data_IF_394997155532
#
_entry.id   IF_394997155532
#
_cell.length_a   1.000
_cell.length_b   1.000
_cell.length_c   1.000
_cell.angle_alpha   90.00
_cell.angle_beta   90.00
_cell.angle_gamma   90.00
#
_symmetry.space_group_name_H-M   'P 1'
#
loop_
_entity.id
_entity.type
_entity.pdbx_description
1 polymer ?
#
# COMPACT_ATOMS: atom_id res chain seq x y z
N UNK A 1 13.16 -9.87 14.89
CA UNK A 1 11.79 -9.82 15.86
C UNK A 1 11.27 -11.22 16.30
N UNK A 2 11.12 -11.48 16.80
CA UNK A 2 10.56 -12.80 17.38
C UNK A 2 9.14 -12.75 17.20
N UNK A 3 8.35 -13.85 17.19
CA UNK A 3 7.04 -13.82 16.92
C UNK A 3 6.29 -15.09 17.31
N UNK A 4 5.35 -15.26 18.41
CA UNK A 4 4.46 -16.03 18.80
C UNK A 4 3.89 -16.77 17.46
N UNK A 5 3.72 -18.41 18.01
CA UNK A 5 3.45 -19.17 16.64
C UNK A 5 1.91 -18.87 16.06
N UNK A 6 1.14 -18.13 16.67
CA UNK A 6 0.02 -17.43 16.83
C UNK A 6 0.31 -16.80 15.03
N UNK A 7 1.36 -15.41 15.95
CA UNK A 7 1.65 -14.49 14.84
C UNK A 7 1.80 -15.00 13.35
N UNK A 8 2.64 -15.90 13.69
CA UNK A 8 3.58 -16.31 13.10
C UNK A 8 2.79 -16.67 11.74
N UNK A 9 1.57 -17.45 12.08
CA UNK A 9 0.62 -18.26 11.63
C UNK A 9 0.11 -16.95 10.41
N UNK A 10 -0.12 -16.21 11.07
CA UNK A 10 -0.69 -14.82 10.55
C UNK A 10 -0.57 -13.74 9.87
N UNK A 11 1.05 -13.99 9.79
CA UNK A 11 2.21 -13.11 9.06
C UNK A 11 2.15 -13.89 7.70
N UNK A 12 2.23 -15.23 7.88
CA UNK A 12 2.83 -16.43 6.75
C UNK A 12 1.32 -16.64 5.93
N UNK A 13 0.17 -16.31 6.45
CA UNK A 13 -1.29 -16.00 5.62
C UNK A 13 -1.32 -15.00 4.76
N UNK A 14 -1.20 -13.67 5.60
CA UNK A 14 -1.09 -12.35 5.21
C UNK A 14 0.03 -12.38 3.97
N UNK A 15 0.98 -13.15 3.64
CA UNK A 15 1.84 -13.44 2.48
C UNK A 15 1.26 -14.26 1.43
N UNK A 16 0.72 -15.45 1.90
CA UNK A 16 -0.23 -15.90 1.20
C UNK A 16 -1.51 -15.61 0.69
N UNK A 17 -2.18 -14.79 0.99
CA UNK A 17 -3.32 -14.16 0.45
C UNK A 17 -2.70 -13.22 -0.69
N UNK A 18 -1.42 -12.10 -0.35
CA UNK A 18 -0.87 -11.26 -1.28
C UNK A 18 -0.65 -11.98 -2.41
N UNK A 19 0.42 -13.33 -2.36
CA UNK A 19 0.43 -13.91 -3.79
C UNK A 19 -0.47 -14.52 -4.61
N UNK A 20 -1.73 -14.74 -3.89
CA UNK A 20 -2.86 -15.62 -4.45
C UNK A 20 -3.66 -14.35 -5.29
N UNK A 21 -3.57 -13.36 -4.84
CA UNK A 21 -4.09 -11.80 -5.28
C UNK A 21 -3.22 -11.75 -6.01
N UNK A 22 -2.00 -12.16 -6.45
CA UNK A 22 -0.72 -11.57 -7.30
C UNK A 22 -0.75 -10.15 -6.90
N UNK A 23 -0.77 -9.48 -5.66
CA UNK A 23 -0.48 -8.71 -5.13
C UNK A 23 1.12 -8.63 -4.42
N UNK A 24 2.20 -8.41 -5.55
CA UNK A 24 3.24 -8.68 -5.03
C UNK A 24 3.87 -8.15 -4.17
N UNK A 25 3.43 -7.30 -3.07
CA UNK A 25 3.72 -6.82 -1.87
C UNK A 25 2.31 -7.29 -1.13
N UNK A 26 3.30 -7.82 0.61
CA UNK A 26 2.34 -8.12 1.62
C UNK A 26 2.04 -6.42 2.34
N UNK A 27 0.34 -6.29 2.82
CA UNK A 27 0.56 -4.83 3.10
C UNK A 27 -0.68 -5.03 4.03
N UNK A 28 -0.83 -3.98 4.88
CA UNK A 28 -1.96 -4.20 5.91
C UNK A 28 -3.31 -4.54 5.77
N UNK A 29 -3.52 -4.45 4.69
CA UNK A 29 -4.82 -5.37 4.18
C UNK A 29 -4.97 -6.81 4.36
N UNK A 30 -3.78 -6.89 3.45
CA UNK A 30 -3.43 -8.46 3.59
C UNK A 30 -3.46 -9.07 5.18
N UNK A 31 -3.05 -8.16 5.81
CA UNK A 31 -2.88 -8.36 7.63
C UNK A 31 -3.73 -8.88 8.42
N UNK A 32 -4.58 -7.55 8.01
CA UNK A 32 -6.28 -7.63 8.30
C UNK A 32 -6.68 -8.43 8.30
N UNK A 33 -6.51 -9.06 6.58
CA UNK A 33 -7.18 -10.73 6.26
C UNK A 33 -7.45 -11.99 7.13
N UNK A 34 -6.02 -11.71 6.85
CA UNK A 34 -4.97 -12.56 7.68
C UNK A 34 -5.76 -12.72 9.13
N UNK A 35 -5.64 -11.85 9.97
CA UNK A 35 -6.37 -11.55 10.96
C UNK A 35 -7.99 -12.58 11.17
N UNK A 36 -8.45 -12.35 10.66
CA UNK A 36 -9.98 -12.83 10.14
C UNK A 36 -9.75 -14.59 9.67
N UNK A 37 -8.47 -14.55 8.66
CA UNK A 37 -8.81 -16.10 8.28
C UNK A 37 -8.52 -17.16 8.74
N UNK A 38 -7.38 -16.75 9.62
CA UNK A 38 -6.83 -17.72 10.55
C UNK A 38 -7.76 -18.21 11.32
N UNK A 39 -8.48 -19.38 11.61
CA UNK A 39 -10.04 -19.68 12.19
C UNK A 39 -9.06 -20.48 13.46
N UNK A 40 -8.28 -21.16 13.61
CA UNK A 40 -7.82 -22.27 14.69
C UNK A 40 -7.00 -21.92 15.55
N UNK A 41 -7.56 -21.53 17.10
CA UNK A 41 -6.80 -20.77 17.93
C UNK A 41 -6.43 -19.52 17.78
N UNK A 42 -7.14 -18.74 17.17
CA UNK A 42 -7.33 -17.26 16.60
C UNK A 42 -7.83 -16.42 17.87
N UNK A 43 -6.78 -15.78 18.68
CA UNK A 43 -7.09 -14.79 20.14
C UNK A 43 -8.52 -13.52 19.57
N UNK A 44 -7.51 -13.31 18.46
CA UNK A 44 -8.86 -11.97 18.00
C UNK A 44 -10.41 -12.96 17.42
N UNK A 45 -10.52 -13.55 16.81
CA UNK A 45 -12.04 -14.36 16.60
C UNK A 45 -12.52 -14.55 17.70
N UNK A 46 -11.83 -14.98 18.83
CA UNK A 46 -12.22 -15.35 19.89
C UNK A 46 -12.93 -14.46 20.85
N UNK A 47 -12.15 -13.09 20.41
CA UNK A 47 -12.70 -11.95 21.59
C UNK A 47 -13.82 -10.97 20.27
N UNK A 48 -13.44 -11.33 19.37
CA UNK A 48 -14.55 -10.93 18.31
C UNK A 48 -16.36 -11.29 18.90
N UNK A 49 -16.17 -12.75 19.04
CA UNK A 49 -17.14 -13.61 19.55
C UNK A 49 -17.92 -13.68 20.60
N UNK A 50 -16.67 -13.29 21.75
CA UNK A 50 -17.16 -12.90 23.13
C UNK A 50 -17.99 -11.70 23.24
N UNK A 51 -17.51 -10.68 22.43
CA UNK A 51 -17.63 -9.06 22.15
C UNK A 51 -19.19 -9.04 21.65
N UNK A 52 -20.24 -10.13 20.94
CA UNK A 52 -21.36 -9.70 20.57
C UNK A 52 -21.03 -9.98 18.62
N UNK A 53 -19.75 -10.01 18.16
CA UNK A 53 -19.52 -9.78 16.66
C UNK A 53 -19.05 -11.14 16.20
N UNK A 54 -19.89 -11.30 15.24
CA UNK A 54 -19.89 -12.44 14.31
C UNK A 54 -18.43 -12.67 13.62
N UNK A 55 -17.14 -12.97 13.94
CA UNK A 55 -16.12 -12.71 13.00
C UNK A 55 -16.39 -13.34 11.15
N UNK A 56 -17.33 -13.96 11.28
CA UNK A 56 -17.13 -14.56 9.74
C UNK A 56 -18.22 -13.55 9.19
N UNK A 57 -19.37 -13.07 9.61
CA UNK A 57 -20.22 -11.70 9.19
C UNK A 57 -19.08 -10.45 8.97
N UNK A 58 -17.92 -10.35 9.73
CA UNK A 58 -17.08 -9.30 10.22
C UNK A 58 -16.27 -9.50 8.91
N UNK A 59 -15.67 -11.02 9.02
CA UNK A 59 -14.23 -11.20 7.64
C UNK A 59 -14.97 -10.70 6.16
N UNK A 60 -16.33 -11.27 5.87
CA UNK A 60 -17.12 -11.58 4.59
C UNK A 60 -17.16 -9.82 4.36
N UNK A 61 -17.07 -8.78 5.13
CA UNK A 61 -17.45 -7.70 5.07
C UNK A 61 -16.27 -6.67 4.87
N UNK A 62 -15.08 -7.36 5.75
CA UNK A 62 -13.36 -6.64 5.33
C UNK A 62 -13.27 -7.24 3.47
N UNK A 63 -13.64 -8.34 3.40
CA UNK A 63 -13.03 -9.17 2.07
C UNK A 63 -13.86 -8.67 1.36
N UNK A 64 -14.79 -7.66 0.88
CA UNK A 64 -15.99 -7.10 -0.09
C UNK A 64 -15.39 -5.23 0.16
N UNK A 65 -14.72 -5.26 1.38
CA UNK A 65 -14.52 -3.91 1.81
C UNK A 65 -12.48 -3.66 0.68
N UNK A 66 -11.77 -4.65 0.98
CA UNK A 66 -10.37 -5.43 0.14
C UNK A 66 -10.22 -5.21 -1.28
N UNK A 67 -11.56 -6.38 -1.35
CA UNK A 67 -11.49 -6.37 -2.72
C UNK A 67 -11.95 -5.10 -3.69
N UNK A 68 -12.79 -4.36 -3.55
CA UNK A 68 -13.00 -3.13 -4.13
C UNK A 68 -11.72 -2.20 -4.08
N UNK A 69 -10.91 -2.23 -3.41
CA UNK A 69 -9.90 -1.41 -2.64
C UNK A 69 -9.15 -2.01 -3.85
N UNK A 70 -8.94 -2.98 -4.21
CA UNK A 70 -8.00 -4.13 -5.03
C UNK A 70 -8.37 -3.75 -6.35
N UNK A 71 -9.61 -3.52 -6.65
CA UNK A 71 -9.94 -3.09 -8.00
C UNK A 71 -9.96 -1.97 -8.20
N UNK A 72 -10.06 -0.53 -7.48
CA UNK A 72 -9.27 0.30 -7.76
C UNK A 72 -7.96 0.42 -8.30
N UNK A 73 -6.88 -0.13 -7.04
CA UNK A 73 -5.68 0.13 -7.54
C UNK A 73 -5.01 -0.88 -8.94
N UNK A 74 -5.80 -1.80 -9.30
CA UNK A 74 -5.55 -2.49 -10.45
C UNK A 74 -6.01 -1.66 -11.77
N UNK A 75 -7.26 -0.52 -11.64
CA UNK A 75 -7.80 0.15 -12.36
C UNK A 75 -6.94 1.62 -12.43
N UNK A 76 -6.10 1.67 -11.40
CA UNK A 76 -5.35 2.83 -11.34
C UNK A 76 -3.98 2.32 -12.07
N UNK A 77 -3.55 1.35 -12.11
CA UNK A 77 -2.26 0.28 -12.81
C UNK A 77 -2.70 0.17 -14.15
N UNK A 78 -3.42 -0.29 -14.40
CA UNK A 78 -4.02 -0.36 -16.00
C UNK A 78 -4.15 1.51 -16.94
N UNK A 79 -4.69 2.32 -16.72
CA UNK A 79 -4.62 3.51 -16.73
C UNK A 79 -3.07 4.21 -17.31
N UNK A 80 -2.10 4.32 -16.07
CA UNK A 80 -0.86 4.53 -16.12
C UNK A 80 0.02 3.29 -17.17
N UNK A 81 -0.32 1.86 -17.56
CA UNK A 81 0.01 0.97 -18.33
C UNK A 81 -0.24 1.69 -19.70
N UNK A 82 -1.52 2.29 -19.65
CA UNK A 82 -2.06 2.46 -21.37
C UNK A 82 -1.08 3.89 -21.53
N UNK A 83 -1.07 4.63 -20.57
CA UNK A 83 -0.28 5.85 -21.10
C UNK A 83 0.88 5.59 -20.99
N UNK A 84 1.84 5.15 -20.29
CA UNK A 84 3.39 4.57 -20.68
C UNK A 84 3.73 4.10 -22.04
N UNK A 85 2.23 2.81 -22.36
CA UNK A 85 1.76 1.61 -24.14
C UNK A 85 2.37 3.12 -25.02
N UNK A 86 0.82 3.56 -24.95
CA UNK A 86 1.14 4.68 -26.25
C UNK A 86 2.20 5.38 -25.76
N UNK A 87 2.85 5.89 -25.47
CA UNK A 87 4.53 6.47 -25.47
C UNK A 87 5.28 5.38 -26.00
N UNK A 88 5.13 4.66 -25.49
CA UNK A 88 6.50 3.53 -25.58
C UNK A 88 6.01 2.56 -27.16
N UNK A 89 4.81 2.80 -27.40
CA UNK A 89 4.54 2.34 -29.10
C UNK A 89 5.77 3.35 -30.21
N UNK A 90 4.82 5.19 -29.81
CA UNK A 90 5.84 6.08 -30.61
C UNK A 90 7.46 5.98 -30.48
N UNK A 91 8.05 5.52 -29.38
CA UNK A 91 9.60 4.99 -29.02
C UNK A 91 9.29 4.20 -30.05
N UNK A 92 8.96 2.70 -29.59
CA UNK A 92 9.12 1.39 -30.36
C UNK A 92 9.35 1.47 -31.74
N UNK A 93 8.63 2.56 -32.49
CA UNK A 93 8.53 2.86 -34.12
C UNK A 93 9.35 3.87 -34.27
N UNK A 94 9.96 4.06 -33.89
CA UNK A 94 11.10 5.05 -34.08
C UNK A 94 12.74 4.92 -33.68
N UNK A 95 12.76 3.78 -32.86
CA UNK A 95 13.72 3.88 -32.35
C UNK A 95 14.00 2.39 -31.75
N UNK A 96 12.94 1.71 -31.53
CA UNK A 96 12.96 -0.05 -31.37
C UNK A 96 12.54 0.07 -30.19
N UNK A 97 12.66 -1.54 -29.82
CA UNK A 97 11.59 -2.07 -28.65
C UNK A 97 12.83 -2.19 -27.66
N UNK A 98 13.97 -2.47 -27.97
CA UNK A 98 15.07 -2.14 -26.57
C UNK A 98 15.20 -0.78 -25.88
N UNK A 99 14.84 0.56 -26.71
CA UNK A 99 15.00 1.59 -26.35
C UNK A 99 13.29 1.53 -25.47
N UNK A 100 12.52 1.02 -25.75
CA UNK A 100 11.11 1.29 -25.33
C UNK A 100 11.07 0.55 -23.99
N UNK A 101 11.76 -1.00 -24.26
CA UNK A 101 11.75 -1.35 -22.55
C UNK A 101 13.23 -0.55 -21.37
N UNK A 102 14.30 -0.32 -22.08
CA UNK A 102 15.02 0.76 -21.52
C UNK A 102 14.07 2.03 -20.28
N UNK A 103 13.39 2.73 -21.38
CA UNK A 103 13.27 3.69 -21.05
C UNK A 103 11.69 3.05 -19.44
N UNK A 104 11.02 1.93 -19.77
CA UNK A 104 10.33 1.61 -19.04
C UNK A 104 10.88 1.19 -18.07
N UNK A 105 12.17 0.48 -17.44
CA UNK A 105 13.07 0.22 -16.64
C UNK A 105 13.42 1.22 -16.21
N UNK A 106 14.10 2.85 -16.73
CA UNK A 106 14.50 3.39 -15.88
C UNK A 106 13.26 4.43 -15.13
N UNK A 107 12.35 4.24 -15.84
CA UNK A 107 11.29 5.24 -15.54
C UNK A 107 10.33 4.57 -14.26
N UNK A 108 10.33 3.26 -14.48
CA UNK A 108 10.11 2.53 -13.16
C UNK A 108 11.12 2.07 -11.63
N UNK A 109 12.56 1.80 -12.29
CA UNK A 109 13.33 2.12 -11.44
C UNK A 109 13.38 3.39 -10.35
N UNK A 110 13.14 4.95 -11.48
CA UNK A 110 13.00 6.04 -10.54
C UNK A 110 12.03 6.24 -9.54
N UNK A 111 10.80 5.33 -10.22
CA UNK A 111 9.69 5.87 -9.02
C UNK A 111 10.10 4.60 -8.07
N UNK A 112 9.89 3.88 -8.34
CA UNK A 112 10.74 2.95 -7.19
C UNK A 112 11.76 3.74 -6.09
N UNK A 113 12.77 3.90 -6.55
CA UNK A 113 13.88 4.33 -5.87
C UNK A 113 13.39 5.90 -4.82
N UNK A 114 12.90 6.71 -5.55
CA UNK A 114 12.39 7.57 -5.24
C UNK A 114 11.07 7.52 -3.95
N UNK A 115 10.35 6.03 -4.18
CA UNK A 115 9.20 6.04 -3.04
C UNK A 115 10.25 5.80 -2.00
N UNK A 116 11.07 4.45 -2.37
CA UNK A 116 12.04 3.93 -1.59
C UNK A 116 12.70 5.06 -0.44
N UNK A 117 12.66 5.69 -0.76
CA UNK A 117 13.82 7.41 -0.21
C UNK A 117 12.34 8.05 0.55
N UNK A 118 11.52 8.16 0.20
CA UNK A 118 10.29 9.17 0.41
C UNK A 118 10.11 8.48 1.94
N UNK A 119 9.64 7.27 1.57
CA UNK A 119 9.41 6.45 2.75
C UNK A 119 10.38 6.52 4.12
N UNK A 120 11.30 6.51 3.85
CA UNK A 120 12.12 6.23 4.72
C UNK A 120 12.40 8.31 5.22
N UNK A 121 11.64 9.12 4.64
CA UNK A 121 11.99 10.48 5.28
C UNK A 121 13.07 11.36 4.28
N UNK A 122 14.22 10.59 3.39
CA UNK A 122 15.00 10.75 3.20
C UNK A 122 14.39 11.92 1.48
N UNK A 123 13.90 13.13 2.08
CA UNK A 123 13.29 13.69 0.40
C UNK A 123 14.13 13.96 -0.59
N UNK A 124 13.90 13.87 -1.87
CA UNK A 124 14.38 14.38 -2.55
C UNK A 124 14.70 16.31 -3.19
N UNK A 125 15.83 17.18 -3.07
CA UNK A 125 15.31 18.20 -3.19
C UNK A 125 15.84 18.85 -4.70
N UNK A 126 16.62 17.63 -5.38
CA UNK A 126 17.09 18.19 -6.24
C UNK A 126 15.99 18.05 -7.72
N UNK A 127 15.36 18.95 -8.31
CA UNK A 127 14.70 18.86 -8.95
C UNK A 127 14.79 19.52 -10.34
N UNK A 128 14.72 19.00 -11.48
CA UNK A 128 14.65 19.90 -12.75
C UNK A 128 13.13 20.24 -13.28
N UNK A 129 13.35 21.70 -13.93
CA UNK A 129 12.32 22.46 -14.64
C UNK A 129 11.99 21.62 -15.70
N UNK A 130 10.89 21.21 -16.10
CA UNK A 130 10.31 20.96 -17.18
C UNK A 130 9.41 21.93 -18.05
N UNK A 131 9.02 22.28 -19.01
CA UNK A 131 8.25 22.63 -20.08
C UNK A 131 7.41 21.69 -20.31
N UNK A 132 5.97 21.37 -19.92
CA UNK A 132 5.37 20.31 -20.48
C UNK A 132 3.87 21.31 -21.25
N UNK A 133 3.46 20.63 -22.09
CA UNK A 133 2.12 21.23 -22.58
C UNK A 133 1.26 20.07 -22.13
N UNK A 134 0.32 20.64 -21.61
CA UNK A 134 -1.19 19.43 -20.55
C UNK A 134 -2.41 19.91 -20.62
N UNK A 135 -3.49 19.28 -20.73
CA UNK A 135 -4.96 19.28 -20.28
C UNK A 135 -4.90 19.89 -18.90
N UNK A 136 -5.45 20.93 -18.36
CA UNK A 136 -5.66 21.20 -16.76
C UNK A 136 -7.27 21.69 -16.90
N UNK A 137 -7.72 21.30 -15.97
CA UNK A 137 -9.41 21.94 -15.91
C UNK A 137 -9.26 23.20 -15.40
N UNK A 138 -10.09 24.03 -16.17
CA UNK A 138 -10.86 25.37 -15.96
C UNK A 138 -10.63 26.47 -15.03
N UNK A 139 -11.08 25.43 -13.61
CA UNK A 139 -11.76 26.02 -12.78
C UNK A 139 -10.61 25.20 -11.46
N UNK A 140 -10.31 26.21 -9.85
CA UNK A 140 -9.52 25.78 -9.33
C UNK A 140 -10.98 25.34 -8.05
N UNK A 141 -11.00 23.96 -8.05
CA UNK A 141 -12.14 23.49 -6.58
C UNK A 141 -11.15 22.46 -5.88
N UNK A 142 -11.60 21.45 -5.16
CA UNK A 142 -11.14 21.56 -3.37
C UNK A 142 -11.46 20.39 -3.34
N UNK A 143 -11.37 19.28 -3.97
CA UNK A 143 -10.92 17.73 -3.70
C UNK A 143 -10.45 17.16 -4.94
N UNK A 144 -9.75 16.65 -4.94
CA UNK A 144 -8.07 15.79 -5.19
C UNK A 144 -9.04 14.46 -6.01
N UNK A 145 -9.40 13.64 -4.70
CA UNK A 145 -9.50 12.30 -4.57
C UNK A 145 -11.26 12.02 -5.23
N UNK A 146 -12.28 12.85 -5.88
CA UNK A 146 -13.57 12.86 -5.70
C UNK A 146 -13.23 12.43 -8.20
N UNK A 147 -12.55 13.78 -8.16
CA UNK A 147 -12.15 14.37 -9.50
C UNK A 147 -11.31 13.23 -10.36
N UNK A 148 -10.11 13.26 -9.64
CA UNK A 148 -8.99 13.44 -10.58
C UNK A 148 -9.11 11.23 -11.04
N UNK A 149 -9.74 10.69 -10.47
CA UNK A 149 -10.34 9.53 -10.84
C UNK A 149 -10.94 9.03 -11.76
N UNK A 150 -11.88 10.20 -12.28
CA UNK A 150 -13.21 10.46 -12.63
C UNK A 150 -12.64 11.30 -14.12
N UNK A 151 -12.09 12.23 -13.89
CA UNK A 151 -11.40 12.83 -15.04
C UNK A 151 -10.30 11.99 -15.58
N UNK A 152 -9.23 11.46 -14.99
CA UNK A 152 -8.03 10.72 -15.54
C UNK A 152 -8.52 9.69 -16.73
N UNK A 153 -10.07 9.18 -16.56
CA UNK A 153 -10.25 8.02 -17.44
C UNK A 153 -10.92 8.86 -18.70
N UNK A 154 -11.00 10.10 -18.57
CA UNK A 154 -12.16 11.33 -19.61
C UNK A 154 -11.02 11.62 -20.57
N UNK A 155 -9.58 11.91 -19.82
CA UNK A 155 -8.40 12.42 -21.04
C UNK A 155 -7.80 11.12 -21.55
N UNK A 156 -8.03 9.99 -21.13
CA UNK A 156 -7.29 8.95 -22.05
C UNK A 156 -8.34 8.04 -23.01
N UNK A 157 -9.73 8.24 -22.67
CA UNK A 157 -10.66 8.17 -23.37
C UNK A 157 -12.12 8.73 -23.25
N UNK A 158 -12.24 9.59 -24.28
CA UNK A 158 -13.33 11.11 -24.13
C UNK A 158 -14.61 10.54 -24.44
N UNK A 159 -15.57 10.66 -23.82
CA UNK A 159 -16.99 11.03 -23.56
C UNK A 159 -17.07 12.16 -24.06
N UNK A 160 -18.04 12.65 -24.66
CA UNK A 160 -18.77 13.81 -25.66
C UNK A 160 -19.43 14.67 -24.32
N UNK A 161 -18.52 14.79 -23.09
CA UNK A 161 -18.91 15.95 -22.40
C UNK A 161 -17.86 16.69 -21.75
N UNK A 162 -16.90 17.05 -22.41
CA UNK A 162 -15.73 17.89 -22.30
C UNK A 162 -16.10 19.34 -22.28
N UNK A 163 -16.83 19.97 -21.20
CA UNK A 163 -16.83 21.49 -20.97
C UNK A 163 -15.81 22.31 -20.08
N UNK A 164 -14.85 21.99 -19.64
CA UNK A 164 -13.75 22.82 -18.70
C UNK A 164 -12.31 22.17 -18.46
N UNK A 165 -11.57 21.63 -20.11
CA UNK A 165 -10.52 21.22 -20.38
C UNK A 165 -9.93 22.30 -20.88
N UNK A 166 -9.12 22.21 -20.73
CA UNK A 166 -7.51 23.51 -21.60
C UNK A 166 -6.49 23.08 -21.74
N UNK A 167 -5.94 23.04 -23.08
CA UNK A 167 -4.46 23.08 -23.09
C UNK A 167 -4.29 23.92 -22.69
N UNK A 168 -2.61 23.95 -21.86
CA UNK A 168 -1.93 25.24 -21.26
C UNK A 168 -0.14 24.33 -21.04
N UNK A 169 0.59 25.57 -21.13
CA UNK A 169 1.89 25.22 -21.31
C UNK A 169 2.18 25.49 -20.07
N UNK A 170 3.00 24.70 -19.03
CA UNK A 170 3.11 25.12 -17.71
C UNK A 170 4.74 24.25 -17.45
N UNK A 171 5.29 24.81 -16.20
CA UNK A 171 6.36 24.52 -16.00
C UNK A 171 6.31 23.45 -14.56
N UNK A 172 6.67 22.08 -14.62
CA UNK A 172 6.82 21.03 -13.57
C UNK A 172 7.83 20.91 -13.16
N UNK A 173 7.33 20.38 -11.86
CA UNK A 173 9.10 20.07 -11.27
C UNK A 173 9.50 18.32 -10.87
N UNK A 174 10.48 17.52 -11.64
CA UNK A 174 10.63 16.24 -11.41
C UNK A 174 11.77 15.78 -11.32
N UNK A 175 12.27 15.09 -9.97
CA UNK A 175 12.95 14.88 -9.33
C UNK A 175 14.76 15.50 -10.75
N UNK A 176 15.45 15.32 -10.10
CA UNK A 176 16.77 14.98 -11.19
C UNK A 176 17.27 13.41 -11.61
N UNK A 177 17.22 12.65 -10.63
CA UNK A 177 17.37 11.06 -10.88
C UNK A 177 16.32 10.64 -12.22
N UNK A 178 15.33 11.09 -12.02
CA UNK A 178 14.44 11.19 -13.53
C UNK A 178 14.87 10.99 -14.29
N UNK A 179 15.49 12.64 -14.64
CA UNK A 179 16.13 13.15 -15.91
C UNK A 179 17.37 12.41 -16.36
N UNK A 180 18.25 11.99 -15.14
CA UNK A 180 19.65 11.70 -15.02
C UNK A 180 19.40 9.82 -15.31
N UNK A 181 18.54 9.26 -15.38
CA UNK A 181 17.92 8.06 -15.58
C UNK A 181 17.26 7.15 -17.03
N UNK A 182 16.31 8.63 -17.14
CA UNK A 182 15.91 8.06 -19.07
C UNK A 182 17.09 8.70 -19.62
N UNK A 183 18.27 9.92 -19.69
CA UNK A 183 19.38 10.34 -20.24
C UNK A 183 19.92 9.45 -20.26
N UNK A 184 20.56 8.20 -19.29
CA UNK A 184 21.09 6.98 -19.03
C UNK A 184 20.79 5.64 -19.83
N UNK A 185 19.87 5.29 -20.10
CA UNK A 185 18.59 4.51 -21.11
C UNK A 185 18.75 4.98 -22.36
N UNK A 186 18.80 6.16 -22.57
CA UNK A 186 18.87 6.73 -23.91
C UNK A 186 20.26 6.68 -24.43
N UNK A 187 21.24 6.17 -24.30
CA UNK A 187 22.80 6.45 -24.48
C UNK A 187 22.86 5.17 -25.26
N UNK A 188 22.47 3.71 -25.09
CA UNK A 188 22.60 3.06 -25.29
C UNK A 188 22.24 2.95 -27.11
N UNK A 189 21.27 4.00 -27.58
CA UNK A 189 20.45 4.10 -28.65
C UNK A 189 20.83 5.35 -29.62
N UNK A 190 22.31 5.50 -29.21
CA UNK A 190 22.94 6.56 -30.24
C UNK A 190 22.03 7.88 -30.03
N UNK A 191 21.16 8.04 -29.71
CA UNK A 191 19.75 9.57 -29.90
C UNK A 191 20.75 10.65 -29.86
N UNK A 192 20.36 11.78 -30.67
CA UNK A 192 20.50 12.97 -30.69
C UNK A 192 19.95 13.44 -28.88
N UNK A 193 21.02 14.63 -28.64
CA UNK A 193 20.43 15.26 -27.39
C UNK A 193 19.03 15.60 -27.32
N UNK A 194 18.26 16.08 -28.54
CA UNK A 194 17.42 16.64 -28.72
C UNK A 194 15.88 15.65 -28.90
N UNK A 195 15.93 14.95 -29.34
CA UNK A 195 15.36 13.72 -29.23
C UNK A 195 15.19 12.80 -27.78
N UNK A 196 16.66 13.05 -27.28
CA UNK A 196 16.30 12.30 -26.03
C UNK A 196 15.89 13.44 -24.75
N UNK A 197 15.68 14.92 -25.37
CA UNK A 197 14.92 16.04 -25.15
C UNK A 197 13.50 15.59 -25.07
N UNK A 198 13.18 15.40 -26.04
CA UNK A 198 11.44 15.31 -26.22
C UNK A 198 11.29 14.00 -25.79
N UNK A 199 12.08 12.76 -25.69
CA UNK A 199 11.52 11.65 -25.23
C UNK A 199 11.15 12.32 -23.16
N UNK A 200 11.97 12.87 -22.72
CA UNK A 200 11.60 13.24 -21.23
C UNK A 200 10.82 14.34 -21.20
N UNK A 201 10.18 15.46 -22.04
CA UNK A 201 8.99 16.42 -21.72
C UNK A 201 7.92 15.63 -22.33
N UNK A 202 7.95 14.69 -22.49
CA UNK A 202 6.80 13.47 -23.19
C UNK A 202 6.66 12.79 -22.07
N UNK A 203 7.35 12.40 -21.04
CA UNK A 203 7.32 11.39 -20.02
C UNK A 203 7.43 12.02 -18.52
N UNK A 204 7.92 12.95 -18.84
CA UNK A 204 7.99 14.36 -17.24
C UNK A 204 5.98 14.62 -17.18
N UNK A 205 5.21 14.50 -17.94
CA UNK A 205 3.77 14.63 -17.78
C UNK A 205 3.35 13.06 -16.62
N UNK A 206 3.57 12.60 -17.36
CA UNK A 206 3.64 10.85 -16.92
C UNK A 206 4.15 10.86 -15.02
N UNK A 207 5.45 11.09 -15.22
CA UNK A 207 6.56 11.22 -14.18
C UNK A 207 5.61 11.83 -13.00
N UNK A 208 5.10 13.30 -13.13
CA UNK A 208 5.11 14.72 -12.21
C UNK A 208 3.57 13.80 -11.44
N UNK A 209 2.78 13.32 -12.47
CA UNK A 209 1.14 13.00 -12.35
C UNK A 209 1.18 11.31 -11.32
N UNK A 210 2.14 10.21 -11.94
CA UNK A 210 1.92 8.83 -11.40
C UNK A 210 2.52 9.21 -9.95
N UNK A 211 3.53 10.31 -9.68
CA UNK A 211 4.16 10.22 -8.59
C UNK A 211 3.19 11.59 -7.54
N UNK A 212 2.62 12.07 -8.03
CA UNK A 212 1.83 12.94 -7.41
C UNK A 212 -0.01 11.76 -6.70
N UNK A 213 -0.24 10.79 -7.68
CA UNK A 213 -0.89 9.81 -7.77
C UNK A 213 -0.84 8.99 -6.65
N UNK A 214 0.43 8.31 -6.29
CA UNK A 214 1.07 7.63 -5.91
C UNK A 214 1.59 8.28 -4.38
N UNK A 215 1.68 9.19 -4.53
CA UNK A 215 1.59 10.05 -2.86
C UNK A 215 -0.07 10.02 -2.40
N UNK A 216 -1.04 9.89 -3.00
CA UNK A 216 -2.41 9.99 -2.62
C UNK A 216 -2.56 8.89 -2.33
N UNK A 217 -2.36 7.84 -3.07
CA UNK A 217 -1.83 6.26 -2.54
C UNK A 217 -1.84 6.07 -1.12
N UNK A 218 -0.52 6.72 -1.02
CA UNK A 218 0.39 6.44 0.35
C UNK A 218 -0.12 7.31 1.39
N UNK A 219 -1.29 8.82 1.64
CA UNK A 219 -1.88 9.35 2.14
C UNK A 219 -3.67 8.58 2.47
N UNK A 220 -3.77 7.50 2.12
CA UNK A 220 -4.78 6.70 2.16
C UNK A 220 -4.14 5.54 2.71
N UNK A 221 -2.98 4.93 2.88
CA UNK A 221 -2.89 3.88 3.66
C UNK A 221 -2.54 2.76 3.07
N UNK A 222 -2.06 3.08 1.56
CA UNK A 222 -1.56 2.07 0.58
C UNK A 222 -0.33 2.16 0.23
N UNK A 223 0.72 1.36 0.51
CA UNK A 223 2.20 1.42 0.02
C UNK A 223 2.25 1.29 -1.80
N UNK A 224 2.67 2.44 -1.84
CA UNK A 224 2.91 2.92 -3.55
C UNK A 224 3.31 1.74 -4.33
N UNK A 225 4.74 0.96 -4.01
CA UNK A 225 5.67 0.15 -4.20
C UNK A 225 4.48 -0.76 -4.84
N UNK A 226 3.09 -1.14 -4.34
CA UNK A 226 2.05 -2.10 -5.06
C UNK A 226 1.71 -1.77 -6.55
N UNK A 227 1.42 -0.33 -6.67
CA UNK A 227 1.34 0.30 -8.02
C UNK A 227 2.29 0.25 -9.06
N UNK A 228 3.08 0.37 -8.43
CA UNK A 228 4.81 0.39 -9.22
C UNK A 228 5.04 -0.89 -9.66
N UNK A 229 5.14 -1.98 -8.67
CA UNK A 229 5.00 -3.39 -8.92
C UNK A 229 4.31 -4.38 -10.54
N UNK A 230 2.81 -3.60 -10.29
CA UNK A 230 1.71 -3.93 -11.02
C UNK A 230 2.03 -3.26 -12.37
N UNK A 231 2.53 -2.22 -12.50
CA UNK A 231 2.87 -1.32 -14.28
C UNK A 231 4.39 -2.34 -14.20
N UNK A 232 4.95 -2.69 -13.79
CA UNK A 232 6.70 -3.48 -13.87
C UNK A 232 5.96 -4.71 -14.42
N UNK A 233 5.19 -5.53 -13.91
CA UNK A 233 4.35 -6.58 -14.69
C UNK A 233 3.59 -6.54 -16.25
N UNK A 234 3.00 -5.11 -15.77
CA UNK A 234 2.36 -5.41 -17.62
C UNK A 234 2.85 -4.65 -18.12
N UNK A 235 4.07 -3.54 -18.00
CA UNK A 235 4.90 -3.02 -19.41
C UNK A 235 5.91 -4.20 -19.48
N UNK A 236 6.51 -5.08 -18.70
CA UNK A 236 7.79 -5.61 -18.96
C UNK A 236 7.96 -6.98 -18.71
N UNK A 237 6.61 -7.53 -18.00
CA UNK A 237 6.74 -8.96 -17.59
C UNK A 237 7.19 -9.12 -16.77
N UNK A 238 7.83 -8.64 -15.88
CA UNK A 238 9.05 -8.58 -14.47
C UNK A 238 8.45 -9.12 -13.27
N UNK A 239 8.12 -9.74 -12.90
CA UNK A 239 7.35 -10.00 -11.68
C UNK A 239 8.38 -9.62 -10.25
N UNK A 240 7.80 -8.70 -9.33
CA UNK A 240 8.25 -8.27 -8.05
C UNK A 240 8.49 -9.64 -7.49
N UNK A 241 9.63 -9.55 -6.82
CA UNK A 241 9.84 -10.42 -5.42
C UNK A 241 8.97 -10.22 -4.24
N UNK A 242 8.40 -10.91 -3.58
CA UNK A 242 7.46 -10.94 -1.82
C UNK A 242 8.46 -10.52 -1.15
N UNK A 243 7.41 -8.90 -0.76
CA UNK A 243 8.35 -8.99 1.04
C UNK A 243 7.16 -7.77 1.36
N UNK A 244 7.44 -7.20 2.54
CA UNK A 244 6.48 -6.40 3.18
C UNK A 244 6.43 -5.00 3.08
N UNK A 245 5.25 -4.52 2.49
CA UNK A 245 5.10 -3.32 2.69
C UNK A 245 5.98 -2.29 3.44
N UNK A 246 6.47 -1.40 3.10
CA UNK A 246 6.98 -0.07 4.62
C UNK A 246 5.64 -0.17 5.39
N UNK A 247 4.58 -0.03 4.94
CA UNK A 247 3.54 0.34 5.91
C UNK A 247 3.71 -1.01 6.67
N UNK A 248 3.61 -2.40 6.51
CA UNK A 248 3.61 -3.54 7.16
C UNK A 248 4.89 -3.39 8.01
N UNK A 249 5.80 -3.24 7.75
CA UNK A 249 7.18 -3.09 8.34
C UNK A 249 6.87 -2.30 9.47
N UNK A 250 5.79 -0.78 9.19
CA UNK A 250 6.00 -0.03 10.42
C UNK A 250 4.96 -0.07 11.90
N UNK A 251 3.79 -1.08 10.74
CA UNK A 251 2.63 -2.05 11.85
C UNK A 251 3.99 -3.06 12.85
N UNK A 252 4.71 -3.78 12.05
CA UNK A 252 5.15 -4.63 12.67
C UNK A 252 6.30 -4.05 13.91
N UNK A 253 7.14 -3.09 13.46
CA UNK A 253 8.29 -2.54 14.28
C UNK A 253 6.98 -1.78 15.71
N UNK A 254 5.86 -1.52 15.50
CA UNK A 254 5.08 -0.59 16.26
C UNK A 254 4.51 -1.94 17.94
N UNK A 255 4.74 -3.00 16.83
CA UNK A 255 3.79 -4.29 17.73
C UNK A 255 5.40 -4.48 18.33
N UNK A 256 6.55 -4.49 17.89
CA UNK A 256 7.83 -4.97 18.67
C UNK A 256 8.32 -3.96 20.02
N UNK A 257 7.37 -4.34 20.63
CA UNK A 257 7.35 -3.81 22.20
C UNK A 257 8.11 -4.52 23.20
N UNK A 258 7.92 -5.65 23.36
CA UNK A 258 8.06 -7.12 23.99
C UNK A 258 9.09 -7.66 23.20
N UNK A 259 10.07 -8.39 24.02
CA UNK A 259 10.49 -9.82 23.35
C UNK A 259 10.19 -10.79 22.40
N UNK A 260 8.71 -10.76 22.63
CA UNK A 260 7.72 -11.41 21.18
C UNK A 260 6.89 -10.65 20.89
N UNK A 261 6.67 -11.08 19.46
CA UNK A 261 5.27 -9.99 19.06
C UNK A 261 3.91 -11.29 18.84
N UNK A 262 3.28 -10.78 19.93
CA UNK A 262 1.23 -11.48 19.88
C UNK A 262 0.87 -11.41 19.23
N UNK A 263 -0.30 -11.61 18.92
CA UNK A 263 -1.69 -11.27 17.93
C UNK A 263 -2.01 -10.24 18.41
N UNK A 264 -2.17 -10.14 19.75
CA UNK A 264 -2.90 -8.51 20.09
C UNK A 264 -2.06 -7.48 20.24
N UNK A 265 -0.20 -7.73 20.02
CA UNK A 265 0.72 -6.58 19.44
C UNK A 265 0.53 -5.84 18.53
N UNK A 266 0.15 -7.21 17.64
CA UNK A 266 -0.62 -7.10 15.47
C UNK A 266 -2.09 -6.47 15.48
N UNK A 267 -2.80 -6.53 16.75
CA UNK A 267 -4.27 -5.67 16.77
C UNK A 267 -3.92 -4.36 17.01
N UNK A 268 -3.29 -4.15 18.32
CA UNK A 268 -3.47 -2.94 18.93
C UNK A 268 -2.00 -1.89 17.98
N UNK A 269 -1.15 -2.36 17.32
CA UNK A 269 -0.32 -2.19 16.47
C UNK A 269 -1.28 -1.21 15.51
N UNK A 270 -2.28 -2.18 14.61
CA UNK A 270 -2.77 -1.89 13.66
C UNK A 270 -4.24 -0.67 13.91
N UNK A 271 -4.47 -0.72 15.24
CA UNK A 271 -5.68 -0.40 15.59
C UNK A 271 -4.51 1.53 15.89
N UNK A 272 -3.91 1.46 16.06
CA UNK A 272 -2.82 2.86 16.56
C UNK A 272 -2.81 3.72 15.30
N UNK A 273 -2.73 3.18 13.95
CA UNK A 273 -2.51 3.14 12.61
C UNK A 273 -3.69 3.52 11.78
N UNK A 274 -4.67 4.11 12.26
CA UNK A 274 -5.88 4.11 11.46
C UNK A 274 -5.73 4.73 9.78
N UNK A 275 -4.11 5.55 9.74
CA UNK A 275 -3.87 5.68 8.93
C UNK A 275 -3.74 4.58 7.74
N UNK A 276 -3.60 3.54 7.65
CA UNK A 276 -2.70 2.32 6.64
C UNK A 276 -4.50 1.56 6.62
N UNK A 277 -4.83 1.11 5.62
CA UNK A 277 -5.81 0.33 5.27
C UNK A 277 -6.61 -0.79 5.98
N UNK A 278 -5.35 -1.59 6.59
CA UNK A 278 -5.56 -2.84 7.81
C UNK A 278 -6.17 -1.92 9.01
N UNK A 279 -5.53 -0.94 9.25
CA UNK A 279 -5.65 0.31 10.56
C UNK A 279 -6.91 0.94 10.65
N UNK A 280 -7.74 1.64 9.40
CA UNK A 280 -8.99 2.05 9.28
C UNK A 280 -9.72 1.39 9.36
N UNK A 281 -9.71 0.20 8.85
CA UNK A 281 -10.80 -0.70 8.71
C UNK A 281 -11.14 -1.81 10.25
N UNK A 282 -9.88 -2.04 10.56
CA UNK A 282 -9.84 -2.36 12.18
C UNK A 282 -10.84 -1.52 13.25
N UNK A 283 -10.54 -0.15 12.94
CA UNK A 283 -10.68 0.63 13.41
C UNK A 283 -12.56 0.55 13.82
N UNK A 284 -12.57 0.51 12.62
CA UNK A 284 -14.23 0.82 12.23
C UNK A 284 -15.21 -0.66 12.70
N UNK A 285 -14.34 -1.69 13.11
CA UNK A 285 -14.93 -2.78 13.52
C UNK A 285 -14.88 -2.47 15.03
N UNK A 286 -13.50 -2.29 15.62
CA UNK A 286 -13.64 -2.15 16.92
C UNK A 286 -14.71 -0.89 17.32
N UNK A 287 -14.96 0.30 16.62
CA UNK A 287 -15.71 0.99 17.49
C UNK A 287 -17.63 0.58 16.90
N UNK A 288 -17.84 -0.39 16.33
CA UNK A 288 -19.18 -0.98 16.38
C UNK A 288 -19.41 -1.77 17.67
N UNK A 289 -18.27 -2.57 17.86
CA UNK A 289 -17.96 -3.05 19.59
C UNK A 289 -18.10 -2.78 20.73
N UNK A 290 -17.19 -1.68 20.73
CA UNK A 290 -16.96 -0.72 21.71
C UNK A 290 -17.93 0.48 21.38
N UNK A 291 -18.99 0.45 22.76
CA UNK A 291 -20.24 1.74 22.74
C UNK A 291 -19.31 2.78 22.97
N UNK A 292 -18.69 3.86 22.08
CA UNK A 292 -18.43 4.99 21.90
C UNK A 292 -17.01 5.48 23.02
N UNK A 293 -16.55 5.09 23.82
CA UNK A 293 -15.57 5.18 24.55
C UNK A 293 -14.39 4.72 24.81
N UNK A 294 -13.18 6.11 24.95
CA UNK A 294 -11.70 5.41 24.87
C UNK A 294 -10.93 4.65 25.98
N UNK A 295 -11.53 5.02 27.24
CA UNK A 295 -12.29 4.01 28.56
C UNK A 295 -11.69 2.09 28.19
N UNK A 296 -12.30 1.92 27.15
CA UNK A 296 -12.52 0.76 27.14
C UNK A 296 -11.46 0.06 26.16
N UNK A 297 -10.24 0.98 25.82
CA UNK A 297 -9.37 0.48 25.16
C UNK A 297 -8.34 -0.21 26.09
N UNK A 298 -7.92 0.12 27.26
CA UNK A 298 -6.86 -1.12 28.12
C UNK A 298 -7.79 -2.39 28.20
N UNK A 299 -8.97 -2.64 27.98
CA UNK A 299 -9.89 -3.68 28.75
C UNK A 299 -9.42 -4.54 27.29
N UNK A 300 -9.54 -3.75 25.92
CA UNK A 300 -9.38 -4.64 24.54
C UNK A 300 -7.98 -5.23 24.82
N UNK A 301 -7.37 -4.80 24.96
CA UNK A 301 -5.81 -5.11 25.24
C UNK A 301 -5.89 -6.53 26.10
N UNK A 302 -6.16 -6.40 27.22
CA UNK A 302 -5.57 -7.25 28.32
C UNK A 302 -7.08 -8.24 27.96
N UNK A 303 -7.96 -8.27 27.80
CA UNK A 303 -9.01 -9.48 26.95
C UNK A 303 -8.17 -10.33 25.84
N UNK A 304 -8.08 -9.65 24.88
CA UNK A 304 -7.21 -10.24 23.59
C UNK A 304 -5.95 -11.06 24.29
N UNK A 305 -5.05 -10.47 25.30
CA UNK A 305 -4.45 -11.13 26.49
C UNK A 305 -4.59 -12.52 26.74
N UNK A 306 -5.67 -12.13 27.49
CA UNK A 306 -6.20 -13.19 28.25
C UNK A 306 -6.85 -14.39 27.00
N UNK A 307 -7.17 -13.85 25.92
CA UNK A 307 -7.80 -14.69 24.94
C UNK A 307 -6.42 -15.89 24.12
N UNK A 308 -5.20 -15.23 24.24
CA UNK A 308 -4.06 -16.20 23.72
C UNK A 308 -3.45 -16.67 24.70
N UNK A 309 -4.08 -16.85 25.79
CA UNK A 309 -3.45 -18.00 26.70
C UNK A 309 -4.17 -19.53 26.34
N UNK A 310 -3.53 -20.25 26.50
CA UNK A 310 -4.32 -21.81 26.53
C UNK A 310 -5.19 -22.04 27.38
N UNK A 311 -6.23 -23.07 27.53
CA UNK A 311 -6.98 -23.36 28.03
C UNK A 311 -6.81 -23.56 29.60
N UNK A 312 -5.25 -24.65 29.51
CA UNK A 312 -4.59 -24.85 30.42
C UNK A 312 -4.51 -23.38 31.34
N UNK A 313 -3.43 -22.53 30.42
CA UNK A 313 -2.91 -21.69 31.47
C UNK A 313 -3.82 -20.60 31.94
N UNK A 314 -5.08 -20.61 31.43
CA UNK A 314 -6.35 -20.27 31.60
C UNK A 314 -7.12 -20.54 33.17
N UNK A 315 -6.87 -21.95 32.95
CA UNK A 315 -7.89 -22.65 34.14
C UNK A 315 -7.11 -23.56 34.80
N UNK A 316 -5.90 -23.24 34.57
CA UNK A 316 -5.04 -24.34 36.03
C UNK A 316 -4.21 -22.95 36.48
N UNK A 317 -4.03 -23.36 37.97
CA UNK A 317 -3.82 -22.69 39.08
C UNK A 317 -2.14 -23.50 39.55
N UNK A 318 -1.09 -22.56 39.26
CA UNK A 318 0.26 -22.85 39.53
C UNK A 318 0.21 -23.21 41.16
N UNK A 319 0.08 -24.15 41.63
CA UNK A 319 0.09 -24.80 43.19
C UNK A 319 1.62 -24.22 43.48
N UNK A 320 2.78 -24.38 42.75
CA UNK A 320 4.15 -24.21 42.62
C UNK A 320 4.44 -22.86 42.83
N UNK A 321 3.80 -22.09 42.46
CA UNK A 321 3.86 -20.55 42.46
C UNK A 321 3.13 -19.86 43.72
N UNK A 322 1.95 -20.69 43.82
CA UNK A 322 0.86 -20.50 45.00
C UNK A 322 1.65 -20.72 46.66
N UNK A 323 2.61 -21.98 46.30
CA UNK A 323 3.19 -22.17 47.59
C UNK A 323 4.53 -21.46 48.05
N UNK A 324 5.29 -20.65 46.76
CA UNK A 324 6.33 -20.13 47.19
C UNK A 324 5.79 -18.51 47.32
N UNK A 325 4.64 -18.18 46.95
CA UNK A 325 3.76 -17.22 47.64
C UNK A 325 3.69 -16.92 48.53
N UNK A 326 3.41 -18.52 49.62
CA UNK A 326 2.54 -18.34 50.77
C UNK A 326 1.43 -18.13 50.74
N UNK A 327 0.40 -18.33 49.71
CA UNK A 327 -1.19 -18.05 49.06
C UNK A 327 -1.44 -19.35 49.64
N UNK A 328 -1.02 -20.92 49.77
CA UNK A 328 -1.89 -22.01 49.86
C UNK A 328 -1.88 -22.33 51.62
N UNK A 329 -2.88 -22.08 51.99
CA UNK A 329 -3.29 -22.58 52.97
C UNK A 329 -2.70 -24.12 53.69
N UNK A 330 -2.36 -24.48 55.02
CA UNK A 330 -2.00 -25.86 55.28
C UNK A 330 -2.87 -26.64 54.93
#
# INVERSE_FOLDING_TARGET
MKFSQKAEKILERARKISQASKDFITDTDHLLLALFDVKEDNPFRRWLSKNGVNPDAAQREIERAVSRLREQLDKLAVSYTQALEAKGEELKQTHGESLKRNIYRAFLKHMEDYFTRELKGDRERDMAQIHVRRWVPSRTRTSIFDEFFSEFFEEFAPRERTRNWVMREEVIEVPRSFVNLVREAAKESNLSPDDVNKILYELADIEDRLRTTLYDVYNNGVDPHRIIARLRYNLLGEETKTYNSHLLEEILKSASQEEEITVTDLVDALERNPKTVGGYYLSQILQSVSGTRREDMRDLRSELREEEKSDLEKFTIDLTQLAREGKLDP
#
